data_IF_531819879931
#
_entry.id   IF_531819879931
#
_cell.length_a   1.000
_cell.length_b   1.000
_cell.length_c   1.000
_cell.angle_alpha   90.00
_cell.angle_beta   90.00
_cell.angle_gamma   90.00
#
_symmetry.space_group_name_H-M   'P 1'
#
loop_
_entity.id
_entity.type
_entity.pdbx_description
1 polymer ?
#
# COMPACT_ATOMS: atom_id res chain seq x y z
N UNK A 1 3.88 -11.00 35.99
CA UNK A 1 3.56 -10.29 34.80
C UNK A 1 3.00 -10.80 33.80
N UNK A 2 3.08 -12.13 33.99
CA UNK A 2 2.71 -13.17 32.77
C UNK A 2 1.51 -13.95 32.46
N UNK A 3 0.44 -13.18 33.49
CA UNK A 3 -1.16 -13.89 33.70
C UNK A 3 -2.08 -12.71 32.45
N UNK A 4 -1.52 -11.51 32.26
CA UNK A 4 -2.86 -10.67 31.77
C UNK A 4 -1.96 -11.05 30.49
N UNK A 5 -1.14 -11.51 29.97
CA UNK A 5 -1.06 -11.64 28.73
C UNK A 5 -2.17 -13.09 27.62
N UNK A 6 -2.26 -14.08 29.06
CA UNK A 6 -2.93 -15.34 28.24
C UNK A 6 -4.22 -15.37 28.06
N UNK A 7 -5.13 -14.30 29.12
CA UNK A 7 -6.49 -14.02 29.17
C UNK A 7 -6.80 -13.34 27.52
N UNK A 8 -5.31 -12.12 27.19
CA UNK A 8 -6.02 -11.29 25.86
C UNK A 8 -5.44 -12.46 24.62
N UNK A 9 -4.75 -13.75 24.94
CA UNK A 9 -4.77 -14.93 24.01
C UNK A 9 -6.33 -15.39 23.33
N UNK A 10 -6.84 -15.65 24.40
CA UNK A 10 -8.22 -16.41 23.81
C UNK A 10 -9.37 -15.54 23.30
N UNK A 11 -9.21 -13.94 23.07
CA UNK A 11 -10.01 -13.32 22.14
C UNK A 11 -9.32 -12.98 20.65
N UNK A 12 -8.44 -13.57 20.09
CA UNK A 12 -8.01 -13.19 18.94
C UNK A 12 -9.21 -13.07 17.44
N UNK A 13 -9.66 -11.58 17.21
CA UNK A 13 -10.59 -12.04 16.38
C UNK A 13 -10.14 -12.63 15.02
N UNK A 14 -10.86 -13.23 14.60
CA UNK A 14 -10.45 -14.01 13.70
C UNK A 14 -10.30 -13.16 12.49
N UNK A 15 -9.53 -13.38 11.94
CA UNK A 15 -8.90 -12.01 10.92
C UNK A 15 -9.09 -12.78 9.74
N UNK A 16 -10.05 -12.36 9.03
CA UNK A 16 -10.27 -12.59 7.12
C UNK A 16 -10.02 -11.09 6.94
N UNK A 17 -9.45 -11.27 5.69
CA UNK A 17 -8.88 -9.92 4.74
C UNK A 17 -9.75 -9.56 4.09
N UNK A 18 -10.35 -10.27 3.25
CA UNK A 18 -11.34 -9.72 2.31
C UNK A 18 -12.22 -8.67 3.15
N UNK A 19 -13.03 -9.23 4.06
CA UNK A 19 -14.11 -8.61 5.32
C UNK A 19 -13.18 -7.55 5.59
N UNK A 20 -11.99 -7.41 6.43
CA UNK A 20 -11.45 -6.37 6.54
C UNK A 20 -11.27 -5.02 5.66
N UNK A 21 -11.02 -5.44 4.41
CA UNK A 21 -10.62 -4.17 3.38
C UNK A 21 -12.27 -4.37 2.66
N UNK A 22 -13.50 -4.81 2.59
CA UNK A 22 -14.56 -4.51 2.62
C UNK A 22 -15.37 -3.37 3.33
N UNK A 23 -14.85 -3.81 5.17
CA UNK A 23 -15.23 -2.76 6.11
C UNK A 23 -14.37 -1.41 5.78
N UNK A 24 -13.28 -1.52 5.18
CA UNK A 24 -12.55 -0.01 5.02
C UNK A 24 -13.01 0.77 3.99
N UNK A 25 -13.34 0.13 2.80
CA UNK A 25 -14.04 0.78 1.62
C UNK A 25 -15.07 1.36 2.22
N UNK A 26 -15.99 0.59 2.49
CA UNK A 26 -17.33 0.99 3.24
C UNK A 26 -17.12 2.44 4.47
N UNK A 27 -16.19 2.37 5.46
CA UNK A 27 -15.74 3.08 6.13
C UNK A 27 -15.20 4.70 5.34
N UNK A 28 -14.62 4.02 4.38
CA UNK A 28 -13.45 5.05 3.23
C UNK A 28 -14.89 6.31 2.86
N UNK A 29 -15.94 5.29 2.39
CA UNK A 29 -16.78 6.32 1.68
C UNK A 29 -17.73 6.88 2.37
N UNK A 30 -17.86 6.48 3.74
CA UNK A 30 -18.44 7.11 5.00
C UNK A 30 -17.82 8.23 6.19
N UNK A 31 -16.52 8.53 4.96
CA UNK A 31 -15.14 9.03 5.92
C UNK A 31 -15.35 8.93 7.15
N UNK A 32 -14.99 7.71 7.84
CA UNK A 32 -15.11 7.28 8.99
C UNK A 32 -13.08 6.91 8.92
N UNK A 33 -12.66 6.57 7.92
CA UNK A 33 -11.50 5.90 7.71
C UNK A 33 -10.63 5.54 9.00
N UNK A 34 -10.17 6.59 8.91
CA UNK A 34 -9.05 6.92 10.26
C UNK A 34 -9.60 6.22 11.54
N UNK A 35 -10.52 6.35 12.19
CA UNK A 35 -11.59 5.79 13.17
C UNK A 35 -11.13 3.99 13.30
N UNK A 36 -11.76 3.72 11.64
CA UNK A 36 -11.64 1.99 11.69
C UNK A 36 -9.93 1.78 11.60
N UNK A 37 -9.28 2.29 11.02
CA UNK A 37 -7.47 1.90 10.73
C UNK A 37 -7.31 2.25 12.30
N UNK A 38 -7.28 3.10 13.12
CA UNK A 38 -7.14 3.39 14.07
C UNK A 38 -7.75 1.77 15.41
N UNK A 39 -8.80 1.75 15.36
CA UNK A 39 -9.41 0.27 15.94
C UNK A 39 -8.69 -0.90 15.56
N UNK A 40 -8.44 -1.21 14.18
CA UNK A 40 -7.91 -2.05 13.66
C UNK A 40 -6.49 -2.54 14.32
N UNK A 41 -5.75 -1.60 14.26
CA UNK A 41 -4.03 -1.40 14.38
C UNK A 41 -4.22 -1.19 16.02
N UNK A 42 -4.92 -0.75 16.93
CA UNK A 42 -4.85 -1.11 18.02
C UNK A 42 -5.03 -2.43 18.70
N UNK A 43 -6.26 -3.69 18.16
CA UNK A 43 -5.95 -4.62 18.33
C UNK A 43 -4.70 -5.61 17.90
N UNK A 44 -4.34 -4.99 16.75
CA UNK A 44 -3.01 -6.53 15.78
C UNK A 44 -2.05 -5.98 15.85
N UNK A 45 -1.53 -4.46 16.63
CA UNK A 45 0.32 -3.99 16.42
C UNK A 45 0.29 -4.53 17.87
N UNK A 46 -0.25 -4.63 18.93
CA UNK A 46 0.52 -5.38 20.48
C UNK A 46 0.17 -6.87 20.03
N UNK A 47 -0.99 -7.62 19.50
CA UNK A 47 -0.53 -8.91 18.75
C UNK A 47 1.27 -9.50 17.89
N UNK A 48 1.31 -8.77 17.86
CA UNK A 48 2.64 -8.79 16.61
C UNK A 48 4.02 -8.60 17.11
N UNK A 49 3.59 -7.46 17.77
CA UNK A 49 4.99 -6.62 18.62
C UNK A 49 5.17 -6.96 20.41
N UNK A 50 4.11 -7.08 20.84
CA UNK A 50 4.37 -7.58 22.26
C UNK A 50 4.91 -9.04 22.86
N UNK A 51 4.58 -9.70 21.60
CA UNK A 51 4.86 -11.24 22.21
C UNK A 51 6.60 -11.66 22.24
N UNK A 52 7.09 -10.54 22.23
CA UNK A 52 8.71 -11.37 21.83
C UNK A 52 8.80 -12.84 20.99
N UNK A 53 8.36 -12.03 19.62
CA UNK A 53 8.69 -13.29 18.58
C UNK A 53 9.61 -13.00 17.96
N UNK A 54 10.42 -13.65 17.32
CA UNK A 54 11.71 -13.71 16.52
C UNK A 54 11.06 -12.79 15.64
N UNK A 55 12.09 -12.07 14.96
CA UNK A 55 12.26 -11.62 13.66
C UNK A 55 11.26 -11.78 12.79
N UNK A 56 11.71 -12.94 12.05
CA UNK A 56 11.11 -13.71 11.61
C UNK A 56 9.75 -13.92 11.16
N UNK A 57 9.30 -14.06 12.19
CA UNK A 57 7.64 -14.07 13.16
C UNK A 57 6.92 -13.03 12.94
N UNK A 58 7.34 -11.79 13.48
CA UNK A 58 7.00 -10.11 13.79
C UNK A 58 6.75 -9.90 12.52
N UNK A 59 7.98 -10.17 11.62
CA UNK A 59 7.56 -9.86 10.27
C UNK A 59 6.64 -10.58 9.14
N UNK A 60 6.18 -11.56 9.67
CA UNK A 60 5.56 -12.80 8.98
C UNK A 60 3.81 -11.93 9.34
N UNK A 61 3.66 -11.64 10.81
CA UNK A 61 2.72 -11.21 11.04
C UNK A 61 2.37 -9.50 10.82
N UNK A 62 3.50 -9.48 10.90
CA UNK A 62 3.25 -7.43 10.20
C UNK A 62 2.52 -7.46 8.96
N UNK A 63 3.29 -8.41 8.08
CA UNK A 63 2.53 -8.56 6.29
C UNK A 63 1.09 -9.23 6.55
N UNK A 64 1.31 -10.05 7.44
CA UNK A 64 -0.09 -10.51 7.10
C UNK A 64 -1.58 -9.76 7.49
N UNK A 65 -1.39 -9.24 9.09
CA UNK A 65 -2.11 -8.62 9.23
C UNK A 65 -2.31 -6.95 9.68
N UNK A 66 -1.35 -6.06 9.15
CA UNK A 66 -1.24 -5.06 9.08
C UNK A 66 -0.88 -4.24 7.89
N UNK A 67 0.42 -4.79 6.56
CA UNK A 67 0.70 -4.60 5.71
C UNK A 67 -0.15 -4.69 4.15
N UNK A 68 -0.86 -5.75 4.17
CA UNK A 68 -0.83 -6.85 3.08
C UNK A 68 -2.49 -6.30 2.90
N UNK A 69 -3.29 -6.06 4.06
CA UNK A 69 -4.74 -5.47 3.77
C UNK A 69 -4.98 -4.15 3.64
N UNK A 70 -3.65 -3.41 4.02
CA UNK A 70 -3.71 -2.31 3.88
C UNK A 70 -3.00 -1.69 2.19
N UNK A 71 -2.41 -2.57 1.62
CA UNK A 71 -1.50 -2.66 0.25
C UNK A 71 -3.14 -3.21 -0.57
N UNK A 72 -3.52 -4.33 -0.06
CA UNK A 72 -5.21 -4.22 -1.22
C UNK A 72 -6.18 -3.35 -1.67
N UNK A 73 -6.17 -2.89 -0.10
CA UNK A 73 -6.83 -1.21 0.02
C UNK A 73 -6.57 0.05 -0.77
N UNK A 74 -5.45 0.15 -0.22
CA UNK A 74 -5.08 0.82 -1.30
C UNK A 74 -4.97 1.22 -2.79
N UNK A 75 -4.35 0.15 -3.64
CA UNK A 75 -4.73 -0.84 -4.52
C UNK A 75 -5.97 -1.10 -5.17
N UNK A 76 -6.74 -1.12 -4.50
CA UNK A 76 -8.54 -1.56 -4.79
C UNK A 76 -7.97 -3.06 -5.61
N UNK A 77 -7.09 -4.01 -4.83
CA UNK A 77 -6.85 -5.10 -5.06
C UNK A 77 -5.39 -5.67 -4.92
N UNK A 78 -5.11 -6.34 -5.55
CA UNK A 78 -3.87 -7.67 -5.70
C UNK A 78 -3.22 -6.65 -6.50
N UNK A 79 -1.71 -5.65 -4.96
CA UNK A 79 -0.74 -4.76 -5.52
C UNK A 79 0.25 -5.55 -6.71
N UNK A 80 0.03 -6.48 -6.84
CA UNK A 80 1.33 -7.19 -7.95
C UNK A 80 0.69 -6.80 -9.21
N UNK A 81 -0.56 -7.63 -9.42
CA UNK A 81 -1.14 -6.53 -10.93
C UNK A 81 -1.46 -5.32 -10.92
N UNK A 82 -2.19 -4.48 -10.20
CA UNK A 82 -2.18 -3.35 -9.85
C UNK A 82 -1.08 -3.00 -10.64
N UNK A 83 -0.27 -2.80 -9.96
CA UNK A 83 1.46 -2.16 -10.53
C UNK A 83 2.05 -2.33 -11.95
N UNK A 84 1.70 -3.84 -12.21
CA UNK A 84 2.02 -4.27 -13.84
C UNK A 84 0.86 -3.63 -14.40
N UNK A 85 -0.63 -3.40 -14.02
CA UNK A 85 -1.12 -2.35 -15.34
C UNK A 85 -0.53 -1.18 -14.99
N UNK A 86 -0.41 -0.64 -13.72
CA UNK A 86 0.32 1.03 -13.91
C UNK A 86 1.42 1.38 -15.30
N UNK A 87 2.14 0.15 -14.87
CA UNK A 87 3.56 0.17 -15.64
C UNK A 87 3.02 0.05 -17.25
N UNK A 88 2.13 -0.77 -17.53
CA UNK A 88 1.59 -0.88 -18.87
C UNK A 88 1.19 0.20 -19.69
N UNK A 89 0.25 1.16 -18.70
CA UNK A 89 -0.15 2.07 -18.74
C UNK A 89 1.00 3.25 -19.13
N UNK A 90 2.10 3.14 -18.52
CA UNK A 90 2.99 4.08 -18.40
C UNK A 90 3.11 4.67 -19.80
N UNK A 91 2.99 6.06 -19.98
CA UNK A 91 3.33 5.88 -21.32
C UNK A 91 4.61 7.40 -21.22
N UNK A 92 5.82 7.41 -20.87
CA UNK A 92 6.65 8.11 -20.69
C UNK A 92 6.54 9.32 -21.46
N UNK A 93 6.77 10.51 -21.21
CA UNK A 93 6.93 11.55 -22.46
C UNK A 93 7.91 11.42 -23.23
N UNK A 94 8.04 11.22 -24.45
CA UNK A 94 9.02 10.98 -25.37
C UNK A 94 9.51 12.64 -25.39
N UNK A 95 10.09 13.03 -24.58
CA UNK A 95 10.98 14.45 -24.53
C UNK A 95 12.17 13.96 -25.28
N UNK A 96 11.93 14.42 -26.64
CA UNK A 96 13.39 14.47 -27.96
C UNK A 96 14.43 14.87 -27.19
N UNK A 97 15.64 13.64 -26.91
CA UNK A 97 16.64 13.92 -26.00
C UNK A 97 17.71 15.12 -27.45
N UNK A 98 17.13 15.96 -28.01
CA UNK A 98 18.31 16.56 -28.51
C UNK A 98 18.94 18.11 -27.37
N UNK A 99 20.40 17.65 -27.58
CA UNK A 99 21.00 18.32 -26.21
C UNK A 99 21.34 19.46 -27.39
N UNK A 100 20.63 20.75 -27.41
CA UNK A 100 20.94 22.39 -28.02
C UNK A 100 22.71 22.53 -28.04
N UNK A 101 22.99 23.07 -28.99
CA UNK A 101 23.97 23.94 -28.76
C UNK A 101 24.11 25.16 -28.16
N UNK A 102 25.09 25.59 -27.38
CA UNK A 102 25.09 27.06 -26.68
C UNK A 102 24.84 28.18 -27.42
N UNK A 103 23.25 28.66 -27.14
CA UNK A 103 23.18 30.02 -28.34
C UNK A 103 21.20 30.02 -28.90
N UNK A 104 21.07 28.66 -28.97
CA UNK A 104 19.58 28.03 -29.61
C UNK A 104 18.74 28.11 -27.98
N UNK A 105 17.26 28.89 -28.64
CA UNK A 105 16.40 28.77 -27.79
C UNK A 105 16.01 27.33 -27.52
N UNK A 106 15.64 26.77 -26.21
CA UNK A 106 15.45 25.17 -25.73
C UNK A 106 13.88 24.42 -26.41
N UNK A 107 13.89 24.29 -27.00
CA UNK A 107 12.25 23.99 -26.92
C UNK A 107 12.33 22.63 -27.47
N UNK A 108 11.33 21.78 -26.20
CA UNK A 108 11.56 20.38 -25.41
C UNK A 108 10.24 20.11 -26.32
N UNK A 109 10.05 18.95 -27.28
CA UNK A 109 9.11 18.24 -27.97
C UNK A 109 8.60 17.47 -27.13
N UNK A 110 7.05 17.86 -26.41
CA UNK A 110 6.26 16.71 -25.85
C UNK A 110 5.62 15.89 -26.52
N UNK A 111 5.51 15.30 -27.78
CA UNK A 111 5.03 14.85 -28.98
C UNK A 111 5.95 13.57 -29.47
N UNK A 112 5.15 12.43 -29.49
CA UNK A 112 5.22 11.31 -30.16
C UNK A 112 5.59 11.39 -31.75
N UNK A 113 5.41 12.73 -32.03
CA UNK A 113 5.53 12.50 -33.81
C UNK A 113 6.40 14.32 -34.20
N UNK A 114 7.23 14.21 -33.20
CA UNK A 114 8.57 14.80 -34.10
C UNK A 114 9.12 14.03 -35.26
N UNK A 115 8.32 14.95 -36.12
CA UNK A 115 9.28 14.78 -37.64
C UNK A 115 9.84 15.67 -38.00
N UNK A 116 11.46 15.46 -38.57
CA UNK A 116 12.28 16.05 -38.70
C UNK A 116 12.40 17.16 -39.73
N UNK A 117 11.67 18.18 -39.32
CA UNK A 117 11.98 19.87 -40.17
C UNK A 117 13.35 19.68 -40.56
#
# INVERSE_FOLDING_TARGET
>A
MAQSNKAILAQLPSFNEETTIDEWLKAYERGELERTLRCHWSQFVPLVFARGHDVEKEQRYANTFLFHPLEQFLCGGDPSIKFQELKEMDAPSQICGHVFRTGEPTYSCRSVHCRRI
#
